data_IF_733390705732
#
_entry.id   IF_733390705732
#
_cell.length_a   1.000
_cell.length_b   1.000
_cell.length_c   1.000
_cell.angle_alpha   90.00
_cell.angle_beta   90.00
_cell.angle_gamma   90.00
#
_symmetry.space_group_name_H-M   'P 1'
#
loop_
_entity.id
_entity.type
_entity.pdbx_description
1 polymer ?
#
# COMPACT_ATOMS: atom_id res chain seq x y z
N UNK A 1 10.00 17.08 -4.17
CA UNK A 1 8.34 16.98 -3.34
C UNK A 1 8.20 15.59 -2.65
N UNK A 2 7.25 15.79 -1.48
CA UNK A 2 6.59 14.32 -0.69
C UNK A 2 5.64 13.50 -1.53
N UNK A 3 5.51 12.78 -1.74
CA UNK A 3 4.85 11.58 -2.39
C UNK A 3 3.79 10.67 -1.50
N UNK A 4 2.56 11.00 -1.19
CA UNK A 4 1.80 9.25 -0.70
C UNK A 4 1.34 8.91 -1.58
N UNK A 5 0.88 7.44 -1.72
CA UNK A 5 0.13 6.67 -2.47
C UNK A 5 -0.38 6.02 -1.34
N UNK A 6 -2.16 6.31 -1.65
CA UNK A 6 -3.04 5.60 -1.09
C UNK A 6 -3.88 4.35 -1.95
N UNK A 7 -3.63 2.94 -1.44
CA UNK A 7 -4.04 2.12 -2.17
C UNK A 7 -5.13 1.30 -1.27
N UNK A 8 -6.29 1.16 -2.00
CA UNK A 8 -8.15 1.26 -1.30
C UNK A 8 -8.36 -0.13 -1.72
N UNK A 9 -7.47 -0.87 -2.76
CA UNK A 9 -8.08 -2.07 -3.31
C UNK A 9 -6.56 -3.15 -3.36
N UNK A 10 -7.60 -4.37 -3.79
CA UNK A 10 -6.48 -5.29 -4.35
C UNK A 10 -5.87 -5.25 -5.88
N UNK A 11 -6.99 -4.05 -6.49
CA UNK A 11 -6.84 -4.47 -7.99
C UNK A 11 -6.80 -2.95 -8.42
N UNK A 12 -5.91 -2.67 -9.38
CA UNK A 12 -5.85 -1.23 -9.81
C UNK A 12 -6.79 -1.31 -11.01
N UNK A 13 -7.95 -0.71 -11.10
CA UNK A 13 -9.40 -0.38 -12.01
C UNK A 13 -10.37 -1.81 -11.39
N UNK A 14 -11.66 -1.66 -11.73
CA UNK A 14 -12.38 -2.64 -10.96
C UNK A 14 -12.89 -3.14 -12.42
N UNK A 15 -13.22 -3.21 -13.31
CA UNK A 15 -13.98 -4.13 -14.25
C UNK A 15 -13.21 -5.30 -14.51
N UNK A 16 -11.93 -5.37 -14.85
CA UNK A 16 -11.25 -6.79 -15.29
C UNK A 16 -10.51 -7.09 -13.80
N UNK A 17 -10.86 -7.72 -13.05
CA UNK A 17 -9.93 -8.54 -11.73
C UNK A 17 -8.79 -9.33 -12.35
N UNK A 18 -8.92 -10.17 -13.02
CA UNK A 18 -7.47 -10.76 -13.32
C UNK A 18 -6.10 -9.69 -13.64
N UNK A 19 -6.80 -8.60 -14.73
CA UNK A 19 -5.63 -7.66 -15.11
C UNK A 19 -5.60 -6.88 -14.12
N UNK A 20 -6.48 -6.41 -13.14
CA UNK A 20 -6.49 -5.21 -12.57
C UNK A 20 -5.49 -5.78 -11.25
N UNK A 21 -5.20 -7.28 -10.79
CA UNK A 21 -4.39 -7.87 -10.26
C UNK A 21 -2.54 -7.82 -10.56
N UNK A 22 -2.95 -8.18 -12.08
CA UNK A 22 -1.75 -7.78 -12.80
C UNK A 22 -1.06 -6.40 -12.71
N UNK A 23 -1.99 -5.36 -12.78
CA UNK A 23 -1.82 -4.37 -12.93
C UNK A 23 -0.70 -3.70 -11.29
N UNK A 24 -1.81 -3.98 -10.38
CA UNK A 24 -1.13 -3.58 -8.85
C UNK A 24 -0.06 -4.06 -8.60
N UNK A 25 0.64 -5.30 -9.30
CA UNK A 25 1.67 -5.88 -9.18
C UNK A 25 2.84 -4.87 -9.72
N UNK A 26 2.04 -4.98 -10.86
CA UNK A 26 3.52 -4.10 -11.74
C UNK A 26 3.39 -3.03 -11.11
N UNK A 27 2.70 -1.82 -10.64
CA UNK A 27 2.47 -0.49 -10.19
C UNK A 27 3.21 -0.63 -9.06
N UNK A 28 3.01 -1.12 -7.77
CA UNK A 28 3.69 -1.47 -6.66
C UNK A 28 4.98 -1.76 -7.19
N UNK A 29 5.91 -3.08 -7.65
CA UNK A 29 6.76 -2.87 -8.30
C UNK A 29 7.61 -1.90 -8.70
N UNK A 30 7.15 -1.27 -9.28
CA UNK A 30 7.77 -0.24 -10.37
C UNK A 30 8.01 1.16 -9.80
N UNK A 31 6.89 1.71 -8.42
CA UNK A 31 7.57 2.18 -7.61
C UNK A 31 8.34 2.54 -6.91
N UNK A 32 8.81 1.33 -6.23
CA UNK A 32 10.46 0.98 -5.79
C UNK A 32 12.01 1.37 -6.58
N UNK A 33 10.82 1.61 -7.98
CA UNK A 33 12.11 1.86 -9.15
C UNK A 33 12.18 3.47 -9.98
N UNK A 34 11.24 4.19 -9.25
CA UNK A 34 11.57 5.42 -9.55
C UNK A 34 12.44 6.11 -9.03
N UNK A 35 13.32 7.49 -9.86
CA UNK A 35 13.72 7.93 -9.34
C UNK A 35 13.70 8.19 -7.48
N UNK A 36 12.45 8.97 -7.80
CA UNK A 36 12.28 9.61 -6.03
C UNK A 36 11.14 8.87 -5.82
N UNK A 37 11.03 7.39 -5.12
CA UNK A 37 10.03 6.61 -4.64
C UNK A 37 9.25 7.86 -3.77
N UNK A 38 7.81 7.13 -3.49
CA UNK A 38 6.99 7.74 -2.51
C UNK A 38 7.50 7.54 -1.44
N UNK A 39 7.28 8.92 -0.14
CA UNK A 39 7.57 9.15 1.16
C UNK A 39 6.67 8.21 2.06
N UNK A 40 5.34 7.72 1.72
CA UNK A 40 4.65 7.17 2.25
C UNK A 40 3.60 6.55 1.41
N UNK A 41 3.29 5.18 1.64
CA UNK A 41 2.11 4.36 0.66
C UNK A 41 0.98 3.51 2.06
N UNK A 42 0.17 4.02 1.97
CA UNK A 42 -1.16 3.81 2.84
C UNK A 42 -1.91 2.36 2.37
N UNK A 43 -2.18 1.64 2.74
CA UNK A 43 -2.96 0.37 2.52
C UNK A 43 -4.46 0.51 3.02
N UNK A 44 -5.57 0.30 1.98
CA UNK A 44 -6.86 0.35 3.20
C UNK A 44 -7.62 -0.76 2.53
N UNK A 45 -9.01 -0.74 3.19
CA UNK A 45 -10.18 -1.75 2.39
C UNK A 45 -8.94 -3.47 2.02
N UNK A 46 -9.41 -3.61 1.08
CA UNK A 46 -8.78 -5.07 0.50
C UNK A 46 -7.46 -5.09 0.07
N UNK A 47 -6.90 -3.40 0.06
CA UNK A 47 -5.11 -2.86 -0.05
C UNK A 47 -4.12 -3.71 1.09
N UNK A 48 -4.96 -3.81 1.94
CA UNK A 48 -4.30 -4.24 3.38
C UNK A 48 -3.93 -6.01 2.92
N UNK A 49 -4.99 -6.44 2.20
CA UNK A 49 -3.98 -7.55 1.63
C UNK A 49 -3.18 -7.94 1.07
N UNK A 50 -2.57 -6.71 0.61
CA UNK A 50 -1.48 -6.66 -0.44
C UNK A 50 -0.44 -7.08 0.52
N UNK A 51 -0.07 -6.80 2.08
CA UNK A 51 0.90 -6.73 2.88
C UNK A 51 0.94 -8.42 3.61
N UNK A 52 0.47 -9.15 2.92
CA UNK A 52 0.03 -10.57 4.13
C UNK A 52 1.31 -11.09 2.56
N UNK A 53 2.09 -12.25 3.89
CA UNK A 53 3.37 -12.93 3.78
C UNK A 53 2.93 -13.80 2.46
N UNK A 54 2.11 -14.13 2.27
CA UNK A 54 1.65 -15.37 1.19
C UNK A 54 0.65 -14.19 -0.20
N UNK A 55 0.80 -13.22 0.04
CA UNK A 55 0.22 -12.30 -1.40
C UNK A 55 1.54 -11.87 -2.08
N UNK A 56 1.65 -12.03 -3.08
CA UNK A 56 2.68 -11.83 -3.97
C UNK A 56 3.12 -10.50 -4.40
N UNK A 57 2.76 -9.51 -3.70
CA UNK A 57 3.06 -8.23 -3.84
C UNK A 57 3.99 -7.51 -2.25
N UNK A 58 3.64 -8.91 -1.56
CA UNK A 58 4.34 -8.72 -0.52
C UNK A 58 6.22 -8.11 -0.52
N UNK A 59 6.39 -8.53 -1.19
CA UNK A 59 8.05 -8.29 -1.82
C UNK A 59 8.52 -7.48 -2.17
N UNK A 60 7.33 -6.84 -3.36
CA UNK A 60 7.27 -5.28 -3.58
C UNK A 60 7.00 -4.35 -2.77
N UNK A 61 6.15 -4.27 -1.70
CA UNK A 61 6.31 -3.53 -0.69
C UNK A 61 6.91 -3.48 0.58
N UNK A 62 8.11 -4.68 0.96
CA UNK A 62 8.99 -4.72 1.35
C UNK A 62 10.63 -4.30 0.48
N UNK A 63 10.51 -4.20 -0.78
CA UNK A 63 11.21 -3.43 -1.87
C UNK A 63 11.21 -1.80 -1.21
N UNK A 64 9.36 -1.29 -1.59
CA UNK A 64 9.22 0.25 -1.17
C UNK A 64 10.42 0.40 0.37
N UNK A 65 9.92 -0.43 1.04
CA UNK A 65 10.34 0.34 2.50
C UNK A 65 11.76 0.48 2.33
N UNK A 66 12.48 -0.72 1.86
CA UNK A 66 13.62 -0.65 1.92
C UNK A 66 14.52 0.97 1.01
N UNK A 67 13.50 0.99 -0.24
CA UNK A 67 13.95 2.60 -0.87
C UNK A 67 13.31 3.50 0.03
N UNK A 68 13.12 3.57 1.19
CA UNK A 68 12.50 4.61 2.05
C UNK A 68 11.40 4.83 2.51
N UNK A 69 10.17 3.89 1.46
CA UNK A 69 8.88 4.09 1.58
C UNK A 69 8.13 3.86 2.99
N UNK A 70 7.93 4.73 3.53
CA UNK A 70 6.92 4.51 4.97
C UNK A 70 5.66 3.70 4.60
N UNK A 71 5.57 2.28 5.51
CA UNK A 71 3.95 1.47 4.88
C UNK A 71 3.06 1.72 5.67
N UNK A 72 2.04 2.34 5.80
CA UNK A 72 0.44 2.14 6.60
C UNK A 72 -0.23 0.93 6.36
N UNK A 73 -0.31 0.15 7.25
CA UNK A 73 -1.60 -0.53 7.26
C UNK A 73 -2.78 -0.45 8.06
N UNK A 74 -3.84 -0.14 7.49
CA UNK A 74 -4.97 0.13 8.63
C UNK A 74 -5.62 -0.87 9.14
N UNK A 75 -5.02 -0.34 10.35
CA UNK A 75 -5.76 -1.81 11.69
C UNK A 75 -7.58 -1.42 11.44
N UNK A 76 -8.19 -0.99 11.42
CA UNK A 76 -9.38 -1.31 11.25
C UNK A 76 -10.07 -2.00 10.23
N UNK A 77 -8.77 -2.08 9.15
CA UNK A 77 -8.91 -3.32 7.79
C UNK A 77 -8.88 -4.15 8.70
N UNK A 78 -7.40 -4.55 8.55
CA UNK A 78 -6.85 -5.95 9.04
C UNK A 78 -7.60 -6.33 10.20
N UNK A 79 -8.06 -5.89 11.03
CA UNK A 79 -9.35 -6.27 12.30
C UNK A 79 -10.45 -7.12 11.29
N UNK A 80 -10.55 -6.00 10.64
CA UNK A 80 -11.85 -6.85 10.05
C UNK A 80 -11.55 -8.14 8.89
N UNK A 81 -10.96 -8.36 8.55
CA UNK A 81 -10.59 -9.48 7.97
C UNK A 81 -9.87 -10.59 8.85
N UNK A 82 -9.69 -9.82 9.99
CA UNK A 82 -8.84 -10.92 10.84
C UNK A 82 -7.71 -11.23 10.73
N UNK A 83 -6.50 -10.43 9.96
CA UNK A 83 -5.31 -10.54 9.69
C UNK A 83 -4.02 -9.80 10.15
N UNK A 84 -4.53 -8.90 11.28
CA UNK A 84 -4.09 -7.66 11.74
C UNK A 84 -2.48 -8.49 12.41
N UNK A 85 -2.58 -9.99 12.88
CA UNK A 85 -1.29 -10.41 13.31
C UNK A 85 -0.43 -10.97 11.96
N UNK A 86 -1.02 -10.93 11.17
CA UNK A 86 -0.21 -11.55 9.88
C UNK A 86 0.15 -10.82 8.75
N UNK A 87 0.13 -9.55 9.20
CA UNK A 87 1.10 -8.36 8.40
C UNK A 87 2.39 -8.70 8.53
N UNK A 88 2.78 -8.83 6.92
CA UNK A 88 4.21 -9.18 6.76
C UNK A 88 5.24 -7.93 6.64
N UNK A 89 4.75 -6.70 6.12
CA UNK A 89 5.47 -5.42 5.99
C UNK A 89 4.71 -4.74 6.22
N UNK A 90 5.57 -3.19 6.82
CA UNK A 90 4.79 -2.04 7.31
C UNK A 90 4.65 -2.33 8.70
N UNK A 91 3.60 -1.30 9.11
CA UNK A 91 3.25 -1.15 10.53
C UNK A 91 1.46 -0.93 10.59
N UNK A 92 1.08 -1.73 11.17
CA UNK A 92 -0.71 -1.60 11.58
C UNK A 92 -0.62 0.24 11.79
N UNK A 93 -1.65 0.28 11.38
CA UNK A 93 -1.54 1.88 11.71
C UNK A 93 -2.96 2.42 11.92
N UNK A 94 -3.87 3.88 11.86
CA UNK A 94 -5.14 4.02 11.98
C UNK A 94 -5.02 5.23 10.92
N UNK A 95 -6.50 5.39 10.88
CA UNK A 95 -7.53 6.50 9.91
C UNK A 95 -6.19 7.74 10.54
N UNK A 96 -5.87 8.21 12.02
CA UNK A 96 -5.30 9.67 11.70
C UNK A 96 -4.24 9.77 11.35
N UNK A 97 -3.07 8.70 11.83
CA UNK A 97 -1.90 8.66 11.33
C UNK A 97 -2.08 8.56 9.23
N UNK A 98 -2.43 8.13 8.92
CA UNK A 98 -2.88 7.74 7.63
C UNK A 98 -3.32 9.07 6.82
N UNK A 99 -4.48 9.72 7.62
CA UNK A 99 -4.94 11.41 6.96
C UNK A 99 -3.72 11.71 7.47
N UNK A 100 -2.91 12.03 8.22
CA UNK A 100 -1.31 13.17 8.88
C UNK A 100 -0.96 13.06 7.66
N UNK A 101 -0.66 11.73 7.23
CA UNK A 101 0.56 11.26 6.15
C UNK A 101 0.14 11.70 4.56
N UNK A 102 -1.24 11.38 4.50
CA UNK A 102 -1.36 11.76 2.37
C UNK A 102 -1.82 13.60 2.87
N UNK A 103 -2.39 14.41 3.74
CA UNK A 103 -2.77 15.86 3.43
C UNK A 103 -1.48 16.36 4.21
N UNK A 104 -0.25 15.74 4.51
CA UNK A 104 1.30 16.75 4.58
C UNK A 104 1.92 16.40 3.23
N UNK A 105 1.34 15.22 2.76
CA UNK A 105 2.20 15.50 1.19
C UNK A 105 2.01 16.44 0.20
N UNK A 106 2.88 16.88 -0.93
CA UNK A 106 2.63 17.52 -1.77
C UNK A 106 1.83 17.25 -3.33
N UNK A 107 1.95 15.56 -3.15
CA UNK A 107 1.24 14.85 -3.93
C UNK A 107 0.07 13.71 -3.68
N UNK A 108 -0.95 13.51 -4.16
CA UNK A 108 -1.13 11.95 -3.71
C UNK A 108 -2.12 11.20 -4.89
N UNK A 109 -1.35 9.71 -5.48
CA UNK A 109 -1.90 9.02 -6.20
C UNK A 109 -2.92 7.89 -5.09
N UNK A 110 -3.91 7.83 -5.68
CA UNK A 110 -4.75 6.85 -5.15
C UNK A 110 -5.27 5.75 -6.34
N UNK A 111 -5.34 4.90 -5.95
CA UNK A 111 -5.51 4.13 -6.28
C UNK A 111 -6.63 2.66 -5.82
#
# INVERSE_FOLDING_TARGET
ARVAVLVAGKTLGREDKELGEVLIKGFLGTLSKLETPPTVLALMNEGVKLALPDASTCDHLKDLERAGTKILVCGTCTNHFGVTERVGVGTVSNMFEILEAVTGADKVLSV
#
